data_IF_311265984743
#
_entry.id   IF_311265984743
#
_cell.length_a   1.000
_cell.length_b   1.000
_cell.length_c   1.000
_cell.angle_alpha   90.00
_cell.angle_beta   90.00
_cell.angle_gamma   90.00
#
_symmetry.space_group_name_H-M   'P 1'
#
loop_
_entity.id
_entity.type
_entity.pdbx_description
1 polymer ?
#
# COMPACT_ATOMS: atom_id res chain seq x y z
N UNK A 1 -11.76 -14.24 -1.46
CA UNK A 1 -10.51 -14.99 -1.03
C UNK A 1 -10.41 -13.48 0.29
N UNK A 2 -10.07 -14.52 1.16
CA UNK A 2 -9.71 -13.60 2.44
C UNK A 2 -8.52 -13.44 2.75
N UNK A 3 -8.27 -12.53 3.57
CA UNK A 3 -6.39 -11.72 3.30
C UNK A 3 -6.09 -11.34 1.91
N UNK A 4 -6.90 -10.27 1.16
CA UNK A 4 -6.35 -10.24 -0.41
C UNK A 4 -5.48 -8.92 -0.08
N UNK A 5 -5.22 -8.51 0.91
CA UNK A 5 -3.79 -7.73 1.31
C UNK A 5 -2.39 -8.42 0.59
N UNK A 6 -2.29 -9.87 1.06
CA UNK A 6 -1.45 -10.89 0.33
C UNK A 6 -0.97 -10.82 -1.44
N UNK A 7 -1.94 -10.34 -2.27
CA UNK A 7 -1.87 -9.68 -2.90
C UNK A 7 -1.78 -8.16 -4.20
N UNK A 8 -1.52 -7.67 -3.27
CA UNK A 8 -1.78 -6.14 -3.73
C UNK A 8 0.01 -5.68 -4.14
N UNK A 9 0.55 -6.36 -4.05
CA UNK A 9 1.82 -6.19 -4.66
C UNK A 9 2.13 -6.67 -6.22
N UNK A 10 0.83 -6.14 -7.01
CA UNK A 10 1.14 -6.63 -8.14
C UNK A 10 1.75 -5.94 -8.96
N UNK A 11 2.70 -5.85 -9.57
CA UNK A 11 3.51 -5.23 -10.66
C UNK A 11 2.56 -4.07 -10.98
N UNK A 12 3.50 -2.70 -10.69
CA UNK A 12 3.04 -0.86 -11.31
C UNK A 12 3.98 -1.00 -12.55
N UNK A 13 3.66 -0.59 -14.00
CA UNK A 13 4.60 0.22 -14.62
C UNK A 13 4.94 1.45 -14.90
N UNK A 14 5.85 2.01 -14.34
CA UNK A 14 5.81 3.21 -13.90
C UNK A 14 7.58 4.12 -14.50
N UNK A 15 7.06 4.94 -15.46
CA UNK A 15 8.54 6.06 -15.36
C UNK A 15 9.25 6.96 -14.40
N UNK A 16 8.64 7.17 -13.34
CA UNK A 16 9.22 7.25 -12.27
C UNK A 16 8.98 5.92 -11.17
N UNK A 17 10.24 5.90 -10.56
CA UNK A 17 11.07 5.41 -9.70
C UNK A 17 10.61 5.76 -8.21
N UNK A 18 8.88 5.39 -7.46
CA UNK A 18 8.84 5.67 -6.48
C UNK A 18 8.62 4.65 -5.30
N UNK A 19 9.21 4.81 -4.55
CA UNK A 19 9.35 4.45 -3.25
C UNK A 19 8.17 3.50 -2.75
N UNK A 20 8.19 2.39 -2.67
CA UNK A 20 7.20 1.66 -2.54
C UNK A 20 5.91 1.34 -2.80
N UNK A 21 6.27 1.51 -4.09
CA UNK A 21 5.59 1.20 -5.44
C UNK A 21 6.06 0.17 -6.06
N UNK A 22 4.90 -1.26 -5.76
CA UNK A 22 5.60 -2.72 -6.50
C UNK A 22 5.91 -2.68 -8.12
N UNK A 23 7.52 -2.90 -8.36
CA UNK A 23 7.99 -3.11 -9.90
C UNK A 23 8.37 -4.28 -10.10
N UNK A 24 8.69 -5.14 -8.70
CA UNK A 24 9.13 -6.17 -9.04
C UNK A 24 8.09 -7.50 -9.51
N UNK A 25 8.50 -8.02 -9.97
CA UNK A 25 7.87 -9.47 -10.35
C UNK A 25 7.14 -10.46 -9.17
N UNK A 26 5.79 -10.55 -8.88
CA UNK A 26 5.44 -11.41 -7.69
C UNK A 26 4.27 -11.94 -8.71
N UNK A 27 5.05 -13.48 -8.62
CA UNK A 27 4.02 -14.53 -9.13
C UNK A 27 3.17 -15.04 -8.78
N UNK A 28 2.32 -14.75 -7.52
CA UNK A 28 1.50 -14.96 -6.51
C UNK A 28 0.25 -14.19 -6.78
N UNK A 29 0.62 -12.60 -6.95
CA UNK A 29 -0.76 -11.48 -7.41
C UNK A 29 -0.68 -11.37 -8.92
N UNK A 30 0.23 -11.59 -9.77
CA UNK A 30 0.48 -12.70 -11.03
C UNK A 30 -0.87 -13.60 -11.34
N UNK A 31 -0.46 -14.39 -11.00
CA UNK A 31 -1.58 -16.02 -10.89
C UNK A 31 -2.96 -15.50 -10.53
N UNK A 32 -2.90 -14.61 -9.60
CA UNK A 32 -4.18 -13.93 -8.88
C UNK A 32 -5.02 -13.54 -9.67
N UNK A 33 -4.15 -12.35 -10.44
CA UNK A 33 -4.68 -11.23 -11.34
C UNK A 33 -5.39 -12.08 -12.98
N UNK A 34 -4.79 -13.09 -12.81
CA UNK A 34 -5.11 -13.90 -14.48
C UNK A 34 -6.43 -14.91 -13.83
N UNK A 35 -6.35 -15.16 -12.32
CA UNK A 35 -7.67 -15.70 -11.92
C UNK A 35 -8.73 -14.81 -12.27
N UNK A 36 -8.16 -13.79 -11.39
CA UNK A 36 -9.35 -12.74 -11.19
C UNK A 36 -9.95 -12.46 -12.85
N UNK A 37 -9.65 -11.75 -13.49
CA UNK A 37 -9.94 -11.38 -14.77
C UNK A 37 -10.38 -12.48 -15.39
N UNK A 38 -10.05 -13.60 -15.51
CA UNK A 38 -10.82 -14.71 -16.22
C UNK A 38 -12.19 -15.04 -15.29
N UNK A 39 -12.59 -14.56 -14.04
CA UNK A 39 -13.79 -15.01 -13.60
C UNK A 39 -14.80 -13.63 -13.71
N UNK A 40 -13.85 -12.02 -13.77
CA UNK A 40 -14.93 -11.25 -13.68
C UNK A 40 -15.64 -11.15 -15.98
N UNK A 41 -14.70 -11.86 -16.31
CA UNK A 41 -14.88 -11.74 -17.85
C UNK A 41 -15.74 -13.13 -17.95
N UNK A 42 -15.91 -14.03 -17.62
CA UNK A 42 -16.64 -15.04 -17.31
C UNK A 42 -18.05 -14.62 -16.70
N UNK A 43 -18.27 -13.84 -15.84
CA UNK A 43 -19.52 -12.97 -15.01
C UNK A 43 -19.99 -11.76 -15.19
N UNK A 44 -19.45 -11.30 -16.17
CA UNK A 44 -20.00 -9.93 -16.93
C UNK A 44 -19.05 -9.03 -15.22
N UNK A 45 -18.49 -9.16 -15.16
CA UNK A 45 -17.98 -8.15 -13.75
C UNK A 45 -17.77 -8.55 -12.49
N UNK A 46 -18.06 -9.84 -12.22
CA UNK A 46 -18.72 -10.21 -11.07
C UNK A 46 -18.48 -11.33 -10.65
N UNK A 47 -18.25 -11.87 -9.29
CA UNK A 47 -18.18 -13.45 -8.80
C UNK A 47 -16.75 -13.51 -7.99
N UNK A 48 -16.16 -12.18 -7.93
CA UNK A 48 -15.14 -12.29 -6.91
C UNK A 48 -15.22 -10.87 -5.88
N UNK A 49 -14.74 -11.37 -4.47
CA UNK A 49 -14.86 -11.15 -3.42
C UNK A 49 -13.34 -10.93 -2.69
N UNK A 50 -13.11 -9.76 -2.50
CA UNK A 50 -11.47 -10.01 -1.58
C UNK A 50 -11.98 -9.08 -0.18
N UNK A 51 -11.62 -9.93 0.86
CA UNK A 51 -11.59 -9.22 1.84
C UNK A 51 -10.65 -9.51 2.69
N UNK A 52 -10.21 -8.42 3.30
CA UNK A 52 -8.72 -7.77 4.51
C UNK A 52 -8.91 -6.87 5.34
N UNK A 53 -8.76 -6.92 6.47
CA UNK A 53 -8.56 -5.55 7.31
C UNK A 53 -7.57 -4.79 7.40
N UNK A 54 -6.97 -5.07 6.20
CA UNK A 54 -5.08 -3.91 5.55
C UNK A 54 -5.25 -3.46 4.64
N UNK A 55 -6.45 -2.93 3.78
CA UNK A 55 -6.58 -2.68 2.30
C UNK A 55 -5.41 -1.46 1.68
N UNK A 56 -4.85 -0.84 2.76
CA UNK A 56 -3.84 -0.18 2.04
C UNK A 56 -2.87 0.21 3.42
N UNK A 57 -1.68 -0.58 3.28
CA UNK A 57 -0.56 0.17 4.09
C UNK A 57 0.36 0.12 4.06
N UNK A 58 1.21 0.31 2.81
CA UNK A 58 2.66 0.59 3.08
C UNK A 58 2.71 1.65 2.19
N UNK A 59 1.41 2.24 0.92
CA UNK A 59 1.80 2.85 -0.48
C UNK A 59 0.19 3.41 -1.15
N UNK A 60 -0.38 4.25 -1.23
CA UNK A 60 -1.19 4.42 -2.30
C UNK A 60 -1.21 3.32 -3.66
N UNK A 61 -0.44 3.07 -4.32
CA UNK A 61 -0.34 2.02 -5.26
C UNK A 61 -0.90 0.63 -5.12
N UNK A 62 -1.20 0.38 -3.50
CA UNK A 62 -2.25 -0.89 -3.72
C UNK A 62 -3.20 -0.27 -3.55
N UNK A 63 -4.15 0.60 -3.54
CA UNK A 63 -5.56 0.96 -3.77
C UNK A 63 -5.84 1.20 -5.36
N UNK A 64 -4.60 1.34 -6.03
CA UNK A 64 -4.55 1.33 -7.51
C UNK A 64 -4.67 0.00 -7.98
N UNK A 65 -3.97 -1.33 -7.22
CA UNK A 65 -3.80 -2.39 -7.53
C UNK A 65 -5.44 -3.36 -7.38
N UNK A 66 -5.97 -2.66 -5.91
CA UNK A 66 -7.20 -3.27 -5.29
C UNK A 66 -8.09 -3.20 -6.83
N UNK A 67 -7.98 -1.88 -7.23
CA UNK A 67 -8.73 -1.32 -8.49
C UNK A 67 -9.15 -2.01 -9.82
N UNK A 68 -6.98 -2.29 -10.31
CA UNK A 68 -6.80 -3.25 -11.25
C UNK A 68 -7.42 -4.55 -11.33
N UNK A 69 -7.62 -5.47 -9.77
CA UNK A 69 -8.27 -6.89 -9.56
C UNK A 69 -9.90 -6.61 -9.61
N UNK A 70 -10.58 -5.38 -9.11
CA UNK A 70 -11.95 -5.52 -8.83
C UNK A 70 -12.52 -4.87 -9.92
N UNK A 71 -11.93 -3.70 -10.58
CA UNK A 71 -12.46 -2.94 -11.46
C UNK A 71 -11.88 -2.27 -12.87
N UNK A 72 -11.25 -2.86 -13.07
CA UNK A 72 -10.47 -3.20 -14.74
C UNK A 72 -11.16 -2.55 -15.85
N UNK A 73 -12.41 -2.53 -15.70
CA UNK A 73 -13.48 -1.84 -16.96
C UNK A 73 -13.64 -0.08 -16.91
N UNK A 74 -13.85 0.11 -15.45
CA UNK A 74 -14.24 1.36 -15.05
C UNK A 74 -13.07 2.11 -15.02
N UNK A 75 -11.55 1.21 -14.79
CA UNK A 75 -10.69 1.87 -15.12
C UNK A 75 -10.14 2.72 -16.56
N UNK A 76 -10.60 1.38 -17.38
CA UNK A 76 -10.32 1.31 -18.52
C UNK A 76 -10.67 2.94 -19.40
N UNK A 77 -12.49 2.85 -19.03
CA UNK A 77 -13.39 3.81 -19.14
C UNK A 77 -12.88 5.17 -19.02
N UNK A 78 -12.45 5.29 -17.53
CA UNK A 78 -11.96 6.59 -17.02
C UNK A 78 -10.13 6.82 -17.96
N UNK A 79 -9.81 5.76 -18.81
CA UNK A 79 -8.57 6.37 -18.90
C UNK A 79 -6.88 6.28 -18.08
N UNK A 80 -7.58 5.48 -17.19
CA UNK A 80 -6.78 4.82 -16.03
C UNK A 80 -6.29 3.92 -15.86
N UNK A 81 -6.36 3.19 -16.79
CA UNK A 81 -5.31 2.18 -16.57
C UNK A 81 -3.84 1.82 -16.51
N UNK A 82 -3.29 2.58 -16.69
CA UNK A 82 -1.72 3.07 -16.63
C UNK A 82 -1.10 3.75 -14.98
N UNK A 83 -0.86 3.06 -14.25
CA UNK A 83 -0.24 3.54 -13.27
C UNK A 83 0.18 4.86 -13.39
N UNK A 84 0.92 5.66 -13.95
CA UNK A 84 0.98 6.82 -13.79
C UNK A 84 0.09 7.70 -14.20
N UNK A 85 -0.89 7.33 -15.20
CA UNK A 85 -2.28 8.40 -15.36
C UNK A 85 -3.05 8.29 -14.09
N UNK A 86 -2.96 6.99 -13.57
CA UNK A 86 -3.67 6.86 -12.12
C UNK A 86 -3.24 7.49 -11.03
N UNK A 87 -1.82 8.00 -10.98
CA UNK A 87 -1.08 8.53 -10.38
C UNK A 87 -1.26 10.50 -10.42
N UNK A 88 -1.25 10.45 -11.40
CA UNK A 88 -1.10 11.76 -11.54
C UNK A 88 -2.52 12.51 -11.25
N UNK A 89 -3.80 11.80 -11.59
CA UNK A 89 -5.25 12.21 -11.23
C UNK A 89 -5.16 12.19 -9.74
N UNK A 90 -4.59 11.01 -9.00
CA UNK A 90 -5.11 11.16 -7.37
C UNK A 90 -4.19 11.08 -6.58
N UNK A 91 -2.76 11.23 -6.36
CA UNK A 91 -1.88 11.01 -6.04
C UNK A 91 -0.95 12.06 -6.11
N UNK A 92 -0.40 12.64 -5.00
CA UNK A 92 0.84 13.90 -4.91
C UNK A 92 2.09 13.37 -4.43
N UNK A 93 3.05 13.25 -4.99
CA UNK A 93 4.67 12.78 -4.52
C UNK A 93 5.21 13.77 -3.96
N UNK A 94 6.05 13.36 -3.52
CA UNK A 94 7.23 15.02 -2.50
C UNK A 94 8.68 14.28 -2.60
N UNK A 95 9.68 14.85 -3.18
CA UNK A 95 11.11 14.08 -2.89
C UNK A 95 11.33 14.69 -1.62
N UNK A 96 11.44 13.40 -0.60
CA UNK A 96 12.28 12.82 0.53
C UNK A 96 13.87 13.09 0.51
N UNK A 97 14.35 13.45 1.47
CA UNK A 97 15.87 13.32 1.02
C UNK A 97 16.05 12.11 2.02
N UNK A 98 16.99 11.19 2.16
CA UNK A 98 17.14 9.77 2.83
C UNK A 98 18.38 10.23 2.93
N UNK A 99 18.63 9.19 4.28
CA UNK A 99 20.03 9.04 4.76
C UNK A 99 19.81 7.40 4.34
N UNK A 100 20.84 6.66 3.61
CA UNK A 100 21.02 5.54 3.43
C UNK A 100 22.31 5.28 4.47
N UNK A 101 21.65 3.55 4.50
CA UNK A 101 22.84 2.93 5.06
C UNK A 101 24.59 3.23 5.06
N UNK A 102 24.62 3.62 4.15
CA UNK A 102 26.09 3.92 3.32
C UNK A 102 26.40 5.25 3.92
N UNK A 103 25.73 6.25 4.37
CA UNK A 103 26.05 7.50 4.79
C UNK A 103 25.63 8.42 3.45
N UNK A 104 24.82 8.26 2.28
CA UNK A 104 25.24 8.95 1.05
C UNK A 104 23.47 9.25 1.40
N UNK A 105 23.16 10.35 1.17
CA UNK A 105 21.54 11.53 1.07
C UNK A 105 21.35 11.15 -0.37
N UNK A 106 20.29 10.95 -0.26
CA UNK A 106 19.68 10.44 -1.25
C UNK A 106 18.39 11.04 -1.97
N UNK A 107 18.16 11.38 -2.78
CA UNK A 107 16.49 11.73 -3.02
C UNK A 107 15.85 11.03 -3.13
N UNK A 108 14.62 10.50 -2.61
CA UNK A 108 13.44 9.32 -2.79
C UNK A 108 12.36 9.99 -3.52
N UNK A 109 11.50 9.72 -4.41
CA UNK A 109 10.10 10.35 -4.68
C UNK A 109 9.22 8.95 -3.65
N UNK A 110 8.47 9.31 -2.69
CA UNK A 110 7.16 9.24 -2.51
C UNK A 110 6.03 9.80 -2.69
N UNK A 111 4.71 9.21 -2.43
CA UNK A 111 3.53 9.35 -2.26
C UNK A 111 3.49 10.04 -0.90
N UNK A 112 3.06 11.48 -1.00
CA UNK A 112 2.64 12.39 0.41
C UNK A 112 1.35 11.59 0.55
N UNK A 113 0.70 12.20 -0.64
CA UNK A 113 -1.10 12.37 0.18
C UNK A 113 -1.88 11.59 -1.06
N UNK A 114 -3.19 11.49 -0.92
CA UNK A 114 -4.16 11.23 -2.30
C UNK A 114 -4.73 13.03 -2.51
N UNK A 115 -4.90 13.13 -3.34
CA UNK A 115 -5.66 14.20 -4.33
C UNK A 115 -6.91 13.95 -4.82
N UNK A 116 -7.96 14.94 -5.10
CA UNK A 116 -9.27 14.57 -6.12
C UNK A 116 -9.64 13.66 -5.46
N UNK A 117 -9.82 13.78 -4.10
CA UNK A 117 -10.64 12.76 -2.57
C UNK A 117 -11.85 12.59 -3.39
N UNK A 118 -12.84 13.44 -3.54
CA UNK A 118 -14.32 13.10 -3.83
C UNK A 118 -14.39 11.88 -5.30
N UNK A 119 -13.74 12.70 -6.12
CA UNK A 119 -13.76 11.64 -7.00
C UNK A 119 -13.06 10.28 -7.02
N UNK A 120 -12.06 9.83 -6.31
CA UNK A 120 -11.58 9.01 -6.02
C UNK A 120 -12.28 8.08 -5.09
N UNK A 121 -13.01 8.61 -4.16
CA UNK A 121 -14.00 7.98 -3.03
C UNK A 121 -15.19 7.43 -4.41
N UNK A 122 -15.64 8.26 -4.90
CA UNK A 122 -16.58 8.03 -6.21
C UNK A 122 -16.30 6.82 -6.63
N UNK A 123 -15.27 6.57 -7.42
CA UNK A 123 -14.71 5.38 -7.97
C UNK A 123 -14.65 3.82 -7.27
N UNK A 124 -14.21 4.60 -5.61
CA UNK A 124 -13.53 3.31 -4.85
C UNK A 124 -15.28 2.56 -4.64
N UNK A 125 -16.24 3.63 -4.09
CA UNK A 125 -17.35 3.11 -3.42
C UNK A 125 -18.19 2.01 -4.41
N UNK A 126 -18.35 2.27 -5.95
CA UNK A 126 -18.93 0.95 -6.42
C UNK A 126 -18.09 -0.32 -5.91
N UNK A 127 -16.94 -0.58 -5.28
CA UNK A 127 -16.43 -2.25 -5.54
C UNK A 127 -16.41 -2.74 -3.95
N UNK A 128 -16.18 -1.07 -2.88
CA UNK A 128 -15.63 -1.40 -1.73
C UNK A 128 -16.52 -0.70 -0.68
N UNK A 129 -16.78 -1.95 -0.19
CA UNK A 129 -17.74 -1.80 1.91
C UNK A 129 -16.33 -1.39 2.63
N UNK A 130 -16.56 -0.29 3.17
CA UNK A 130 -15.61 -0.14 4.38
C UNK A 130 -16.36 -0.36 5.61
N UNK A 131 -16.23 -1.25 6.81
CA UNK A 131 -16.99 -1.28 7.68
C UNK A 131 -16.01 -0.81 9.00
N UNK A 132 -16.37 0.00 9.81
CA UNK A 132 -15.63 0.32 11.38
C UNK A 132 -16.27 -0.09 12.77
N UNK A 133 -15.29 -1.23 13.31
CA UNK A 133 -16.10 -1.46 14.51
C UNK A 133 -16.95 -0.23 15.43
N UNK A 134 -16.80 1.10 15.09
CA UNK A 134 -17.09 2.15 15.83
C UNK A 134 -18.65 2.14 15.38
N UNK A 135 -18.71 2.30 13.71
CA UNK A 135 -20.12 1.90 13.09
C UNK A 135 -21.08 0.60 13.44
N UNK A 136 -20.95 -0.23 14.21
CA UNK A 136 -21.28 -1.73 14.26
C UNK A 136 -21.94 -1.52 15.14
N UNK A 137 -23.15 -1.29 15.37
CA UNK A 137 -24.50 -0.67 17.21
C UNK A 137 -25.19 -1.41 16.41
N UNK A 138 -26.33 -1.74 17.45
CA UNK A 138 -27.30 -2.17 17.68
C UNK A 138 -28.38 -1.08 17.27
N UNK A 139 -30.24 -1.61 17.20
CA UNK A 139 -30.84 0.09 16.88
C UNK A 139 -31.16 0.50 18.04
N UNK A 140 -30.21 0.47 19.22
CA UNK A 140 -30.32 1.32 20.66
C UNK A 140 -28.69 2.35 20.73
N UNK A 141 -28.18 2.20 19.49
CA UNK A 141 -26.75 2.65 19.20
C UNK A 141 -25.78 2.02 20.40
N UNK A 142 -25.73 1.22 20.99
CA UNK A 142 -25.08 0.59 21.72
C UNK A 142 -24.33 -0.38 20.59
N UNK A 143 -22.59 -0.56 20.95
CA UNK A 143 -21.70 -0.60 20.21
C UNK A 143 -21.97 -2.09 20.49
N UNK A 144 -21.69 -2.94 18.84
CA UNK A 144 -21.92 -4.99 18.65
C UNK A 144 -21.23 -5.82 19.20
N UNK A 145 -19.81 -4.56 19.06
CA UNK A 145 -18.57 -5.27 19.07
C UNK A 145 -17.83 -4.70 20.49
N UNK A 146 -17.75 -5.44 22.48
CA UNK A 146 -17.16 -4.75 22.92
C UNK A 146 -15.28 -4.60 23.03
N UNK A 147 -14.65 -3.23 22.77
CA UNK A 147 -13.35 -3.23 22.65
C UNK A 147 -13.33 -3.36 24.22
N UNK A 148 -11.71 -3.99 24.09
CA UNK A 148 -10.51 -4.07 25.22
C UNK A 148 -10.31 -2.91 25.56
N UNK A 149 -9.93 -2.26 26.48
CA UNK A 149 -9.51 -0.80 26.78
C UNK A 149 -7.97 -1.20 25.96
N UNK A 150 -7.53 -0.02 25.18
CA UNK A 150 -5.85 -0.18 24.84
C UNK A 150 -5.19 0.94 26.10
N UNK A 151 -4.74 -0.13 26.67
CA UNK A 151 -2.82 0.79 27.27
C UNK A 151 -2.17 1.15 26.62
N UNK A 152 -1.26 2.16 26.02
CA UNK A 152 -0.02 1.86 25.30
C UNK A 152 1.27 2.21 26.44
N UNK A 153 1.76 1.33 26.83
CA UNK A 153 3.35 1.87 27.41
C UNK A 153 4.34 1.83 26.62
N UNK A 154 4.90 3.24 26.68
CA UNK A 154 5.76 3.64 25.87
C UNK A 154 7.22 3.11 26.74
N UNK A 155 7.46 2.41 26.75
CA UNK A 155 8.74 1.55 27.13
C UNK A 155 10.39 2.41 26.65
N UNK A 156 10.93 3.31 26.86
CA UNK A 156 12.69 3.37 26.70
C UNK A 156 13.57 2.78 27.30
N UNK A 157 14.11 2.22 26.11
CA UNK A 157 15.56 1.66 26.80
C UNK A 157 16.68 2.69 26.39
N UNK A 158 17.57 2.31 27.58
CA UNK A 158 18.84 3.45 26.53
C UNK A 158 19.87 2.46 26.53
N UNK A 159 20.47 2.94 25.19
CA UNK A 159 21.33 2.31 24.69
C UNK A 159 22.61 1.40 25.62
N UNK A 160 22.76 0.61 25.49
CA UNK A 160 23.88 -0.38 25.80
C UNK A 160 25.31 -0.21 25.22
N UNK A 161 26.05 -0.96 25.62
CA UNK A 161 27.68 -0.68 24.78
C UNK A 161 27.50 -1.61 24.06
N UNK A 162 26.61 -2.78 24.46
CA UNK A 162 26.46 -3.96 23.05
C UNK A 162 25.89 -2.85 21.56
N UNK A 163 24.89 -2.09 22.05
CA UNK A 163 24.55 -1.76 20.99
C UNK A 163 24.97 -0.95 20.22
N UNK A 164 25.73 -0.52 21.00
CA UNK A 164 27.02 0.78 20.51
C UNK A 164 27.57 0.15 19.75
N UNK A 165 28.50 -0.64 19.82
CA UNK A 165 29.51 -1.96 19.06
C UNK A 165 28.64 -1.99 18.15
N UNK A 166 27.74 -2.74 17.95
CA UNK A 166 26.75 -3.23 17.13
C UNK A 166 26.74 -1.74 15.64
N UNK A 167 25.75 -0.60 16.33
CA UNK A 167 25.84 0.44 15.38
C UNK A 167 27.06 0.97 14.84
N UNK A 168 28.30 0.80 16.04
CA UNK A 168 30.04 1.20 15.13
C UNK A 168 29.91 0.09 13.77
N UNK A 169 29.75 -0.96 14.05
CA UNK A 169 30.27 -2.19 13.00
C UNK A 169 29.56 -1.80 11.88
N UNK A 170 28.24 -1.63 11.88
CA UNK A 170 26.82 -1.16 10.89
C UNK A 170 28.04 0.23 10.13
N UNK A 171 28.43 1.15 11.01
CA UNK A 171 28.80 2.29 10.53
C UNK A 171 29.69 2.43 9.55
N UNK A 172 30.93 1.51 10.33
CA UNK A 172 32.00 0.45 9.34
C UNK A 172 32.22 0.14 8.42
N UNK A 173 31.29 -0.89 8.20
CA UNK A 173 30.54 -1.78 6.98
C UNK A 173 30.09 -0.74 5.71
N UNK A 174 29.15 0.23 6.50
CA UNK A 174 28.78 1.46 5.26
C UNK A 174 29.67 2.45 4.97
N UNK A 175 31.01 2.65 5.72
CA UNK A 175 31.65 3.40 5.50
C UNK A 175 32.35 2.59 4.16
N UNK A 176 33.15 1.22 4.46
CA UNK A 176 33.77 0.53 3.46
C UNK A 176 32.75 -0.04 2.11
N UNK A 177 31.73 0.28 1.98
CA UNK A 177 30.97 0.10 0.93
C UNK A 177 31.30 1.44 0.08
N UNK A 178 31.45 2.46 0.68
CA UNK A 178 31.41 3.90 -0.21
C UNK A 178 32.39 4.10 -0.79
N UNK A 179 33.85 3.36 -0.44
CA UNK A 179 34.97 3.27 -0.87
C UNK A 179 34.92 2.17 -2.30
N UNK A 180 34.24 1.54 -2.77
CA UNK A 180 34.18 0.41 -3.46
C UNK A 180 33.13 1.01 -4.76
N UNK A 181 32.56 2.27 -4.99
CA UNK A 181 31.93 2.74 -6.20
C UNK A 181 32.52 3.98 -7.01
#
# INVERSE_FOLDING_TARGET
>A
VDEAHHFKSLPCLSKSQIKGVPTGRSDRATDMYAKTRYLLDKHNGRGVVFATGTPIVNTMAELYNLQRFLQPDLLKEHGLEQFDTWKETFGETQNNMEFKLTGKVDSTERFSKFVNVPELRHLTSDFMDIQRIEWLKDANGKPLIKRPNKHDNVIVSESNEEIESMMSKIHQRADAMKGRG
#
